data_IF_454729704566
#
_entry.id   IF_454729704566
#
_cell.length_a   1.000
_cell.length_b   1.000
_cell.length_c   1.000
_cell.angle_alpha   90.00
_cell.angle_beta   90.00
_cell.angle_gamma   90.00
#
_symmetry.space_group_name_H-M   'P 1'
#
loop_
_entity.id
_entity.type
_entity.pdbx_description
1 polymer ?
#
# COMPACT_ATOMS: atom_id res chain seq x y z
N UNK A 1 20.85 27.81 -15.59
CA UNK A 1 19.56 26.33 -15.42
C UNK A 1 19.04 26.15 -14.36
N UNK A 2 18.95 26.57 -13.22
CA UNK A 2 18.70 26.34 -11.93
C UNK A 2 17.07 27.18 -11.32
N UNK A 3 17.47 28.08 -11.82
CA UNK A 3 16.24 29.07 -12.13
C UNK A 3 14.98 28.45 -12.65
N UNK A 4 15.43 27.79 -14.22
CA UNK A 4 14.02 27.08 -14.55
C UNK A 4 13.40 25.94 -14.06
N UNK A 5 14.35 24.98 -13.64
CA UNK A 5 14.12 23.60 -12.64
C UNK A 5 12.94 24.31 -11.49
N UNK A 6 13.40 25.07 -11.08
CA UNK A 6 12.89 25.77 -9.75
C UNK A 6 11.31 26.19 -10.16
N UNK A 7 11.69 26.76 -11.09
CA UNK A 7 10.38 27.31 -11.90
C UNK A 7 9.16 26.18 -12.29
N UNK A 8 9.89 25.32 -12.47
CA UNK A 8 8.99 24.10 -13.19
C UNK A 8 8.32 23.12 -11.76
N UNK A 9 9.36 22.97 -10.64
CA UNK A 9 8.45 22.28 -9.84
C UNK A 9 8.07 23.19 -8.92
N UNK A 10 7.66 24.66 -8.82
CA UNK A 10 6.56 25.65 -8.21
C UNK A 10 5.46 25.50 -9.03
N UNK A 11 5.47 25.34 -10.50
CA UNK A 11 4.55 25.26 -11.58
C UNK A 11 3.79 23.50 -11.45
N UNK A 12 4.41 22.46 -11.11
CA UNK A 12 3.92 21.47 -10.47
C UNK A 12 3.30 21.41 -9.35
N UNK A 13 4.13 21.76 -8.02
CA UNK A 13 3.57 22.17 -6.64
C UNK A 13 1.73 22.68 -7.71
N UNK A 14 2.05 23.63 -7.67
CA UNK A 14 0.59 24.65 -8.04
C UNK A 14 -0.48 23.54 -8.84
N UNK A 15 -0.03 22.94 -9.73
CA UNK A 15 -1.36 21.86 -10.43
C UNK A 15 -1.75 20.72 -9.36
N UNK A 16 -0.80 20.20 -8.39
CA UNK A 16 -1.14 19.02 -7.31
C UNK A 16 -2.13 19.99 -6.60
N UNK A 17 -2.10 21.21 -5.93
CA UNK A 17 -2.60 21.83 -5.37
C UNK A 17 -3.75 22.65 -5.60
N UNK A 18 -4.58 22.02 -6.60
CA UNK A 18 -6.02 22.28 -7.39
C UNK A 18 -5.54 23.98 -7.87
N UNK A 19 -4.72 24.02 -8.82
CA UNK A 19 -4.43 25.30 -9.60
C UNK A 19 -4.52 26.49 -9.43
N UNK A 20 -4.62 27.48 -9.84
CA UNK A 20 -5.18 28.91 -10.00
C UNK A 20 -4.65 29.77 -8.51
N UNK A 21 -3.25 29.18 -8.17
CA UNK A 21 -2.76 30.01 -7.10
C UNK A 21 -1.37 30.67 -7.56
N UNK A 22 -0.44 31.36 -6.55
CA UNK A 22 0.63 31.22 -6.76
C UNK A 22 1.38 30.45 -5.74
N UNK A 23 2.33 29.68 -6.14
CA UNK A 23 3.57 28.95 -5.48
C UNK A 23 4.86 29.75 -5.49
N UNK A 24 5.10 30.03 -4.34
CA UNK A 24 6.86 30.24 -3.76
C UNK A 24 7.32 29.03 -3.75
N UNK A 25 8.48 29.13 -4.14
CA UNK A 25 9.32 28.01 -4.65
C UNK A 25 10.28 27.96 -3.34
N UNK A 26 10.22 27.30 -3.03
CA UNK A 26 10.77 26.83 -1.29
C UNK A 26 11.46 25.69 -1.97
N UNK A 27 12.91 25.55 -1.66
CA UNK A 27 14.26 24.82 -1.82
C UNK A 27 13.79 23.37 -0.89
N UNK A 28 13.13 23.44 0.09
CA UNK A 28 12.93 22.23 1.14
C UNK A 28 11.41 21.58 0.57
N UNK A 29 10.26 22.24 -0.32
CA UNK A 29 9.34 21.46 -0.93
C UNK A 29 9.91 20.73 -2.14
N UNK A 30 10.53 21.38 -2.96
CA UNK A 30 11.21 21.03 -4.31
C UNK A 30 12.13 19.63 -3.92
N UNK A 31 12.91 19.66 -2.56
CA UNK A 31 13.22 18.14 -2.22
C UNK A 31 12.64 17.54 -1.70
N UNK A 32 11.31 17.59 -1.25
CA UNK A 32 10.14 16.68 -0.51
C UNK A 32 9.71 16.15 -1.79
N UNK A 33 9.63 16.85 -3.02
CA UNK A 33 8.64 16.44 -4.06
C UNK A 33 9.59 15.41 -4.57
N UNK A 34 10.88 15.92 -5.05
CA UNK A 34 11.89 14.70 -5.20
C UNK A 34 12.06 13.54 -4.33
N UNK A 35 11.98 13.71 -3.37
CA UNK A 35 12.31 12.45 -2.63
C UNK A 35 10.79 11.35 -2.74
N UNK A 36 9.87 12.05 -2.65
CA UNK A 36 8.63 11.32 -2.76
C UNK A 36 8.84 10.22 -4.26
N UNK A 37 8.78 11.26 -5.06
CA UNK A 37 8.66 10.71 -7.17
C UNK A 37 10.05 9.52 -6.52
N UNK A 38 11.67 9.71 -5.95
CA UNK A 38 11.94 8.76 -5.89
C UNK A 38 11.69 7.88 -5.04
N UNK A 39 11.04 7.80 -3.90
CA UNK A 39 10.57 6.85 -3.44
C UNK A 39 9.91 6.29 -3.87
N UNK A 40 8.70 6.38 -4.58
CA UNK A 40 7.65 5.61 -5.46
C UNK A 40 8.25 5.02 -6.74
N UNK A 41 8.79 5.37 -7.44
CA UNK A 41 9.36 4.25 -8.22
C UNK A 41 10.64 3.51 -7.49
N UNK A 42 11.15 3.52 -6.46
CA UNK A 42 11.77 2.42 -5.57
C UNK A 42 10.93 1.37 -5.15
N UNK A 43 9.73 1.71 -4.90
CA UNK A 43 8.39 1.05 -4.46
C UNK A 43 8.19 0.19 -5.49
N UNK A 44 7.81 0.94 -6.64
CA UNK A 44 7.21 -0.04 -7.98
C UNK A 44 8.32 -1.18 -8.60
N UNK A 45 9.49 -0.71 -8.32
CA UNK A 45 10.64 -1.21 -8.99
C UNK A 45 11.07 -2.69 -7.80
N UNK A 46 10.80 -2.65 -6.51
CA UNK A 46 10.63 -3.56 -5.52
C UNK A 46 9.47 -4.26 -5.58
N UNK A 47 8.72 -3.82 -6.29
CA UNK A 47 7.43 -4.67 -6.32
C UNK A 47 7.37 -6.00 -7.41
N UNK A 48 8.27 -5.18 -8.68
CA UNK A 48 8.85 -5.68 -9.85
C UNK A 48 9.71 -7.32 -9.38
N UNK A 49 10.39 -6.66 -8.34
CA UNK A 49 12.00 -7.53 -7.94
C UNK A 49 11.27 -8.53 -6.69
N UNK A 50 10.22 -8.63 -6.66
CA UNK A 50 9.70 -9.48 -5.37
C UNK A 50 10.19 -9.20 -4.12
N UNK A 51 10.90 -8.12 -3.96
CA UNK A 51 11.70 -7.31 -2.68
C UNK A 51 10.39 -7.06 -1.11
N UNK A 52 9.01 -7.22 -1.96
CA UNK A 52 7.91 -7.35 -0.81
C UNK A 52 7.52 -8.51 -0.21
N UNK A 53 7.14 -7.80 0.57
CA UNK A 53 6.67 -9.51 1.83
C UNK A 53 5.50 -8.76 2.56
N UNK A 54 4.61 -9.91 2.84
CA UNK A 54 3.41 -10.08 4.08
C UNK A 54 3.83 -10.70 5.48
N UNK A 55 3.89 -10.12 6.19
CA UNK A 55 4.17 -10.55 7.85
C UNK A 55 2.75 -10.88 8.05
N UNK A 56 2.48 -11.47 9.10
CA UNK A 56 0.90 -11.56 9.99
C UNK A 56 1.07 -11.69 10.71
N UNK A 57 0.28 -10.45 11.67
CA UNK A 57 -0.08 -10.56 13.39
C UNK A 57 -1.28 -11.15 13.57
N UNK A 58 -1.02 -12.00 14.50
CA UNK A 58 -2.62 -13.06 14.55
C UNK A 58 -3.81 -11.93 15.29
N UNK A 59 -5.03 -12.10 15.08
CA UNK A 59 -5.87 -11.90 16.02
C UNK A 59 -6.06 -12.34 16.62
N UNK A 60 -6.21 -12.67 18.09
CA UNK A 60 -7.02 -13.02 19.27
C UNK A 60 -7.74 -12.94 20.23
N UNK A 61 -8.76 -13.75 20.00
CA UNK A 61 -10.03 -13.96 20.84
C UNK A 61 -9.69 -13.52 22.59
N UNK A 62 -9.78 -12.55 22.86
CA UNK A 62 -9.69 -12.47 24.41
C UNK A 62 -10.21 -13.51 25.81
N UNK A 63 -11.00 -14.01 25.37
CA UNK A 63 -11.73 -14.98 26.52
C UNK A 63 -11.46 -15.83 26.33
N UNK A 64 -10.63 -16.68 24.98
CA UNK A 64 -9.71 -18.19 25.07
C UNK A 64 -9.11 -18.31 24.67
N UNK A 65 -7.95 -17.30 24.40
CA UNK A 65 -6.47 -17.38 23.23
C UNK A 65 -6.62 -17.29 22.04
N UNK A 66 -7.65 -17.96 21.26
CA UNK A 66 -8.06 -18.56 20.36
C UNK A 66 -7.36 -17.27 18.73
N UNK A 67 -6.93 -17.93 17.98
CA UNK A 67 -6.53 -16.99 16.81
C UNK A 67 -7.68 -16.65 16.11
N UNK A 68 -8.40 -15.98 16.09
CA UNK A 68 -9.45 -16.33 14.35
C UNK A 68 -9.44 -15.05 13.39
N UNK A 69 -8.13 -14.61 13.26
CA UNK A 69 -7.54 -13.59 11.84
C UNK A 69 -6.39 -13.52 12.14
N UNK A 70 -5.74 -12.69 11.15
CA UNK A 70 -4.24 -12.30 11.22
C UNK A 70 -4.88 -10.89 10.06
N UNK A 71 -3.56 -9.76 10.77
CA UNK A 71 -3.61 -8.29 9.77
C UNK A 71 -2.14 -8.95 9.36
N UNK A 72 -2.18 -8.92 7.74
CA UNK A 72 -1.33 -8.83 6.96
C UNK A 72 -0.71 -7.02 6.86
N UNK A 73 0.80 -7.53 7.52
CA UNK A 73 1.13 -6.45 7.36
C UNK A 73 2.84 -6.40 6.31
N UNK A 74 2.50 -5.29 5.56
CA UNK A 74 3.46 -5.15 4.68
C UNK A 74 4.75 -5.25 5.09
N UNK A 75 6.05 -5.72 4.28
CA UNK A 75 7.45 -5.62 4.76
C UNK A 75 7.95 -5.49 3.17
N UNK A 76 9.42 -4.17 3.48
CA UNK A 76 10.31 -4.41 2.37
C UNK A 76 11.37 -5.47 2.59
N UNK A 77 11.96 -5.70 1.83
CA UNK A 77 13.71 -6.38 1.82
C UNK A 77 14.38 -5.80 0.96
N UNK A 78 14.65 -4.17 1.58
CA UNK A 78 15.18 -3.19 0.69
C UNK A 78 17.30 -3.46 0.53
N UNK A 79 17.88 -3.79 -0.70
CA UNK A 79 18.78 -4.24 -1.05
C UNK A 79 19.91 -3.54 0.13
N UNK A 80 19.89 -2.57 0.78
CA UNK A 80 21.08 -1.79 1.37
C UNK A 80 20.38 -1.10 2.43
N UNK A 81 18.93 -1.08 2.93
CA UNK A 81 18.41 -0.66 4.20
C UNK A 81 17.84 -1.91 5.01
N UNK A 82 17.96 -3.34 4.58
CA UNK A 82 17.32 -4.36 5.11
C UNK A 82 15.80 -4.15 5.14
N UNK A 83 15.58 -5.13 6.18
CA UNK A 83 13.91 -4.72 6.50
C UNK A 83 13.39 -4.06 6.70
N UNK A 84 12.48 -3.00 5.70
CA UNK A 84 11.63 -2.09 6.31
C UNK A 84 10.40 -2.30 6.71
N UNK A 85 9.47 -1.48 7.65
CA UNK A 85 8.44 -1.51 7.90
C UNK A 85 7.75 0.09 7.10
N UNK A 86 6.59 -0.46 7.14
CA UNK A 86 5.38 0.84 6.23
C UNK A 86 5.91 2.08 6.29
N UNK A 87 5.77 2.49 7.66
CA UNK A 87 6.39 3.90 7.95
C UNK A 87 7.39 4.10 7.76
N UNK A 88 8.11 3.56 7.12
CA UNK A 88 9.61 3.63 6.42
C UNK A 88 9.60 4.11 4.74
N UNK A 89 8.51 4.17 4.00
CA UNK A 89 7.85 4.47 2.84
C UNK A 89 6.96 5.02 2.02
N UNK A 90 5.52 4.64 3.12
CA UNK A 90 4.41 4.82 3.12
C UNK A 90 4.06 6.06 2.87
N UNK A 91 4.52 7.06 3.78
CA UNK A 91 4.19 8.49 3.92
C UNK A 91 4.29 9.18 2.22
N UNK A 92 5.84 8.63 1.97
CA UNK A 92 6.09 9.42 0.47
C UNK A 92 5.42 8.51 -0.53
N UNK A 93 4.81 7.03 -0.95
CA UNK A 93 3.92 7.20 -1.53
C UNK A 93 2.73 7.29 -1.43
N UNK A 94 1.95 7.70 -0.48
CA UNK A 94 0.38 7.96 -0.56
C UNK A 94 -0.25 8.96 -1.69
N UNK A 95 -1.04 9.10 -2.34
CA UNK A 95 -1.25 9.92 -3.86
C UNK A 95 -0.64 9.70 -4.88
N UNK A 96 0.36 8.24 -5.14
CA UNK A 96 0.88 8.51 -6.11
C UNK A 96 0.35 6.93 -6.22
N UNK A 97 0.64 6.77 -8.10
CA UNK A 97 0.77 5.34 -8.46
C UNK A 97 1.31 4.08 -8.18
N UNK A 98 1.92 4.46 -7.19
CA UNK A 98 2.84 3.35 -6.40
C UNK A 98 2.02 3.01 -5.59
N UNK A 99 1.69 3.51 -4.75
CA UNK A 99 0.17 3.56 -3.64
C UNK A 99 -0.71 2.64 -4.05
N UNK A 100 -1.23 2.34 -4.94
CA UNK A 100 -2.11 1.74 -5.63
C UNK A 100 -1.94 0.46 -5.93
N UNK A 101 -0.66 0.53 -6.97
CA UNK A 101 -0.01 -0.83 -7.30
C UNK A 101 0.81 -1.58 -6.12
N UNK A 102 0.52 -1.09 -4.87
CA UNK A 102 0.90 -1.84 -3.45
C UNK A 102 -0.56 -2.53 -3.45
N UNK A 103 -1.41 -1.72 -3.04
CA UNK A 103 -2.45 -1.69 -2.65
C UNK A 103 -3.24 -3.14 -3.42
N UNK A 104 -3.06 -3.17 -4.88
CA UNK A 104 -3.27 -4.57 -5.52
C UNK A 104 -2.46 -5.33 -5.29
N UNK A 105 -0.91 -5.49 -5.23
CA UNK A 105 -0.19 -6.41 -4.97
C UNK A 105 -0.36 -6.90 -3.10
N UNK A 106 -0.97 -6.01 -2.19
CA UNK A 106 -1.16 -7.00 -0.98
C UNK A 106 -1.71 -7.73 -1.21
N UNK A 107 -3.20 -7.10 -2.28
CA UNK A 107 -4.56 -7.84 -2.15
C UNK A 107 -4.27 -9.22 -2.67
N UNK A 108 -3.36 -9.75 -3.89
CA UNK A 108 -2.62 -10.58 -4.38
C UNK A 108 -2.04 -11.65 -3.47
N UNK A 109 -1.43 -11.37 -2.49
CA UNK A 109 -0.57 -11.67 -1.87
C UNK A 109 -1.29 -12.20 -0.53
N UNK A 110 -2.39 -11.44 0.01
CA UNK A 110 -2.89 -11.65 1.02
C UNK A 110 -3.95 -13.54 0.52
N UNK A 111 -4.17 -13.19 -0.53
CA UNK A 111 -5.14 -14.41 -1.44
C UNK A 111 -4.02 -15.12 -1.76
N UNK A 112 -3.11 -15.50 -2.10
CA UNK A 112 -2.12 -16.85 -2.00
C UNK A 112 -1.86 -16.80 -0.70
N UNK A 113 -1.44 -16.43 0.31
CA UNK A 113 -1.56 -16.76 1.62
C UNK A 113 -2.61 -17.28 2.31
N UNK A 114 -3.63 -16.80 2.15
CA UNK A 114 -5.03 -17.43 2.67
C UNK A 114 -5.27 -18.67 1.97
N UNK A 115 -5.04 -19.43 0.76
CA UNK A 115 -4.92 -20.44 0.16
C UNK A 115 -3.84 -21.41 1.05
N UNK A 116 -2.85 -21.03 0.86
CA UNK A 116 -1.76 -21.79 1.52
C UNK A 116 -2.35 -22.44 3.00
N UNK A 117 -3.20 -20.98 3.68
CA UNK A 117 -3.63 -21.70 4.82
C UNK A 117 -4.73 -22.58 4.75
N UNK A 118 -5.79 -22.88 3.64
CA UNK A 118 -6.64 -23.46 3.37
C UNK A 118 -5.63 -24.80 3.50
N UNK A 119 -4.86 -24.95 2.36
CA UNK A 119 -4.15 -26.15 2.16
C UNK A 119 -3.89 -27.10 3.78
N UNK A 120 -3.25 -26.21 4.73
CA UNK A 120 -2.31 -26.11 5.68
C UNK A 120 -3.58 -26.74 6.57
N UNK A 121 -4.91 -26.54 6.21
CA UNK A 121 -6.13 -27.38 7.44
C UNK A 121 -6.04 -26.29 8.25
N UNK A 122 -5.76 -24.70 8.11
CA UNK A 122 -5.86 -23.67 9.26
C UNK A 122 -6.55 -22.52 8.81
N UNK A 123 -7.42 -22.87 7.76
CA UNK A 123 -7.92 -21.69 7.55
C UNK A 123 -8.41 -20.51 8.31
N UNK A 124 -8.01 -19.08 8.07
CA UNK A 124 -7.99 -17.86 8.66
C UNK A 124 -8.45 -16.69 7.99
N UNK A 125 -9.30 -15.66 8.14
CA UNK A 125 -9.46 -14.39 7.83
C UNK A 125 -8.23 -13.74 7.79
N UNK A 126 -8.18 -13.05 6.58
CA UNK A 126 -7.03 -11.95 6.83
C UNK A 126 -7.02 -10.50 6.57
N UNK A 127 -6.98 -9.61 7.23
CA UNK A 127 -6.69 -7.98 6.92
C UNK A 127 -5.84 -7.44 6.39
N UNK A 128 -6.37 -6.56 5.76
CA UNK A 128 -5.01 -5.88 4.64
C UNK A 128 -5.49 -4.58 5.01
N UNK A 129 -4.65 -3.65 4.78
CA UNK A 129 -4.53 -2.45 5.11
C UNK A 129 -5.09 -1.81 3.44
N UNK A 130 -5.41 -0.92 3.05
CA UNK A 130 -5.79 -0.04 1.96
C UNK A 130 -6.23 1.22 2.18
N UNK A 131 -5.49 2.09 0.95
CA UNK A 131 -5.84 3.91 1.03
C UNK A 131 -7.08 4.00 0.32
N UNK A 132 -7.83 5.01 1.05
CA UNK A 132 -9.16 5.12 0.92
C UNK A 132 -9.09 5.58 -0.90
N UNK A 133 -8.54 5.81 -1.54
CA UNK A 133 -8.56 6.62 -3.22
C UNK A 133 -8.45 5.07 -3.69
N UNK A 134 -7.84 3.83 -3.52
CA UNK A 134 -7.74 2.48 -3.90
C UNK A 134 -9.43 1.70 -3.90
N UNK A 135 -9.77 2.01 -2.90
CA UNK A 135 -10.74 1.60 -2.27
C UNK A 135 -12.33 1.46 -2.69
N UNK A 136 -12.28 2.78 -3.29
CA UNK A 136 -12.94 3.75 -4.13
C UNK A 136 -13.26 2.93 -5.84
N UNK A 137 -12.00 2.54 -5.81
CA UNK A 137 -12.11 2.92 -7.54
C UNK A 137 -12.50 1.37 -7.32
N UNK A 138 -13.35 1.42 -8.48
CA UNK A 138 -14.57 0.02 -8.90
C UNK A 138 -13.50 -0.85 -9.67
N UNK A 139 -12.37 -0.45 -10.12
CA UNK A 139 -11.47 -1.60 -10.47
C UNK A 139 -11.20 -2.51 -9.77
N UNK A 140 -10.67 -2.01 -8.44
CA UNK A 140 -10.34 -2.42 -6.88
C UNK A 140 -11.53 -3.64 -6.51
N UNK A 141 -12.51 -2.71 -6.68
CA UNK A 141 -13.97 -3.56 -5.99
C UNK A 141 -14.16 -4.67 -6.97
N UNK A 142 -13.97 -4.67 -8.15
CA UNK A 142 -14.22 -5.72 -9.30
C UNK A 142 -13.26 -6.56 -9.46
N UNK A 143 -11.92 -6.37 -8.61
CA UNK A 143 -10.57 -6.98 -8.69
C UNK A 143 -10.92 -8.29 -7.29
N UNK A 144 -11.03 -7.29 -6.36
CA UNK A 144 -11.60 -8.05 -4.88
C UNK A 144 -12.97 -9.42 -5.50
N UNK A 145 -14.07 -8.49 -5.74
CA UNK A 145 -15.29 -9.68 -6.51
C UNK A 145 -15.02 -10.97 -7.58
N UNK A 146 -13.92 -10.78 -8.63
CA UNK A 146 -13.31 -11.52 -9.19
C UNK A 146 -12.21 -12.80 -8.33
N UNK A 147 -11.48 -12.34 -7.29
CA UNK A 147 -10.57 -13.54 -6.80
C UNK A 147 -11.74 -13.65 -5.45
N UNK A 148 -12.57 -13.14 -5.58
CA UNK A 148 -12.88 -14.11 -3.81
C UNK A 148 -13.97 -15.34 -4.56
N UNK A 149 -14.57 -14.58 -6.30
CA UNK A 149 -15.61 -16.23 -6.66
C UNK A 149 -14.83 -16.93 -7.54
N UNK A 150 -13.45 -16.84 -7.73
CA UNK A 150 -12.13 -17.81 -8.15
C UNK A 150 -11.99 -18.60 -6.69
N UNK A 151 -11.88 -18.39 -5.59
CA UNK A 151 -11.16 -18.71 -4.70
C UNK A 151 -12.78 -19.64 -3.48
N UNK A 152 -13.37 -19.89 -3.81
CA UNK A 152 -14.85 -20.62 -2.67
C UNK A 152 -14.10 -21.34 -2.02
N UNK A 153 -13.30 -21.82 -1.79
CA UNK A 153 -12.22 -22.89 -0.92
C UNK A 153 -12.11 -21.57 0.60
N UNK A 154 -11.84 -20.33 0.46
CA UNK A 154 -11.74 -19.47 1.08
C UNK A 154 -12.78 -19.16 2.13
N UNK A 155 -12.44 -19.55 3.89
CA UNK A 155 -13.64 -18.97 5.24
C UNK A 155 -14.12 -17.30 4.19
N UNK A 156 -15.89 -17.64 4.98
CA UNK A 156 -16.54 -16.48 4.69
C UNK A 156 -16.99 -16.14 6.07
N UNK A 157 -16.56 -14.91 6.70
CA UNK A 157 -15.67 -13.88 5.70
C UNK A 157 -14.44 -14.14 5.29
N UNK A 158 -13.41 -14.06 4.33
CA UNK A 158 -12.19 -13.98 4.18
C UNK A 158 -11.98 -12.62 4.48
N UNK A 159 -11.93 -12.12 3.77
CA UNK A 159 -11.17 -10.23 3.49
C UNK A 159 -11.47 -9.54 4.62
N UNK A 160 -10.86 -8.85 5.36
CA UNK A 160 -11.27 -7.40 6.01
C UNK A 160 -10.47 -6.79 5.39
N UNK A 161 -10.86 -5.60 5.11
CA UNK A 161 -10.03 -4.12 4.23
C UNK A 161 -10.23 -3.24 5.63
N UNK A 162 -8.91 -2.63 6.19
CA UNK A 162 -8.59 -1.74 7.35
C UNK A 162 -8.51 -0.60 6.50
N UNK A 163 -8.92 0.43 6.30
CA UNK A 163 -8.70 2.02 6.07
C UNK A 163 -7.40 2.60 6.45
N UNK A 164 -6.34 3.31 5.56
CA UNK A 164 -5.56 3.75 6.33
C UNK A 164 -5.87 5.11 6.73
N UNK A 165 -6.19 5.98 7.62
CA UNK A 165 -6.45 7.06 8.12
C UNK A 165 -5.30 7.99 7.50
N UNK A 166 -5.90 8.65 6.41
CA UNK A 166 -4.34 9.90 5.75
C UNK A 166 -5.10 11.15 6.99
N UNK A 167 -4.32 11.42 7.60
CA UNK A 167 -4.61 12.96 8.41
C UNK A 167 -4.64 13.64 7.01
N UNK A 168 -6.16 14.67 6.96
CA UNK A 168 -6.09 15.62 5.70
C UNK A 168 -5.47 17.00 6.72
#
# INVERSE_FOLDING_TARGET
>A
DGLIRHADLALYAAKEQGKDRIVVFDIQQGQRVQARRHTAKLVEDALLQGEMELFFQPKVRISDGQVIGAESLIRWHHPERGLLAPGAFMDDIVGTPAASKLDYWVLSAAFKAGLTLVVQGSPLPLSINVAVSTLIDSRFQQEVGRLLRQHPSLPQPFLEVELLETET
#
